data_IF_255703675316
#
_entry.id   IF_255703675316
#
_cell.length_a   1.000
_cell.length_b   1.000
_cell.length_c   1.000
_cell.angle_alpha   90.00
_cell.angle_beta   90.00
_cell.angle_gamma   90.00
#
_symmetry.space_group_name_H-M   'P 1'
#
loop_
_entity.id
_entity.type
_entity.pdbx_description
1 polymer ?
#
# COMPACT_ATOMS: atom_id res chain seq x y z
N UNK A 1 -73.59 -7.20 -26.20
CA UNK A 1 -72.64 -7.10 -26.69
C UNK A 1 -71.20 -7.79 -25.76
N UNK A 2 -71.41 -8.42 -25.09
CA UNK A 2 -70.02 -9.29 -24.55
C UNK A 2 -69.52 -10.36 -25.03
N UNK A 3 -70.01 -11.07 -26.18
CA UNK A 3 -69.47 -12.22 -26.70
C UNK A 3 -68.57 -12.04 -27.43
N UNK A 4 -68.17 -10.65 -28.26
CA UNK A 4 -67.39 -10.56 -29.55
C UNK A 4 -66.29 -10.19 -29.06
N UNK A 5 -66.01 -9.57 -27.27
CA UNK A 5 -64.45 -9.52 -26.77
C UNK A 5 -63.68 -10.26 -26.24
N UNK A 6 -64.54 -11.17 -25.49
CA UNK A 6 -63.94 -12.44 -25.39
C UNK A 6 -62.91 -13.49 -26.57
N UNK A 7 -63.88 -13.80 -27.66
CA UNK A 7 -63.09 -14.05 -28.55
C UNK A 7 -61.64 -13.78 -29.18
N UNK A 8 -62.09 -12.19 -29.04
CA UNK A 8 -60.75 -11.44 -29.99
C UNK A 8 -59.62 -11.50 -28.42
N UNK A 9 -59.65 -11.28 -27.33
CA UNK A 9 -58.83 -11.71 -26.63
C UNK A 9 -58.04 -12.82 -26.58
N UNK A 10 -58.94 -13.92 -26.82
CA UNK A 10 -58.37 -15.75 -26.71
C UNK A 10 -57.33 -15.58 -28.17
N UNK A 11 -57.63 -15.01 -29.37
CA UNK A 11 -57.45 -14.94 -30.86
C UNK A 11 -55.74 -14.40 -30.32
N UNK A 12 -56.02 -13.06 -29.82
CA UNK A 12 -54.42 -12.13 -29.24
C UNK A 12 -53.48 -13.24 -28.59
N UNK A 13 -54.04 -13.70 -27.35
CA UNK A 13 -53.25 -14.58 -26.53
C UNK A 13 -52.69 -15.83 -27.15
N UNK A 14 -53.39 -16.30 -28.33
CA UNK A 14 -52.55 -17.66 -29.14
C UNK A 14 -52.16 -17.09 -30.31
N UNK A 15 -52.16 -15.99 -30.92
CA UNK A 15 -51.02 -15.61 -31.61
C UNK A 15 -49.94 -14.93 -30.67
N UNK A 16 -49.70 -14.58 -29.45
CA UNK A 16 -49.00 -14.40 -28.82
C UNK A 16 -48.09 -15.78 -28.31
N UNK A 17 -48.60 -16.42 -28.10
CA UNK A 17 -48.39 -18.21 -27.36
C UNK A 17 -47.62 -18.93 -28.60
N UNK A 18 -48.36 -18.83 -29.67
CA UNK A 18 -48.01 -19.31 -31.20
C UNK A 18 -46.76 -18.23 -31.72
N UNK A 19 -45.78 -17.27 -31.53
CA UNK A 19 -44.93 -16.41 -31.35
C UNK A 19 -43.89 -17.22 -30.45
N UNK A 20 -44.47 -16.90 -29.11
CA UNK A 20 -43.40 -17.39 -28.16
C UNK A 20 -42.78 -19.25 -27.94
N UNK A 21 -43.33 -20.21 -29.12
CA UNK A 21 -43.61 -21.20 -29.02
C UNK A 21 -42.34 -21.54 -30.32
N UNK A 22 -42.34 -20.61 -31.07
CA UNK A 22 -41.56 -20.40 -32.39
C UNK A 22 -39.75 -20.25 -31.99
N UNK A 23 -39.59 -19.54 -30.73
CA UNK A 23 -38.52 -19.35 -30.51
C UNK A 23 -37.91 -20.64 -29.20
N UNK A 24 -39.04 -21.56 -28.69
CA UNK A 24 -38.46 -22.23 -27.81
C UNK A 24 -37.65 -23.52 -27.65
N UNK A 25 -37.89 -23.87 -28.97
CA UNK A 25 -37.32 -25.56 -29.25
C UNK A 25 -37.04 -25.91 -30.31
N UNK A 26 -36.39 -24.36 -31.28
CA UNK A 26 -35.36 -25.23 -32.14
C UNK A 26 -33.85 -25.73 -32.20
N UNK A 27 -33.80 -27.09 -32.24
CA UNK A 27 -32.23 -27.49 -31.91
C UNK A 27 -31.00 -26.81 -32.52
N UNK A 28 -31.47 -26.02 -33.67
CA UNK A 28 -30.33 -25.36 -34.34
C UNK A 28 -30.27 -24.04 -33.81
N UNK A 29 -31.38 -23.36 -33.25
CA UNK A 29 -31.31 -21.96 -32.84
C UNK A 29 -30.81 -22.21 -31.41
N UNK A 30 -30.81 -23.23 -30.60
CA UNK A 30 -30.37 -23.37 -29.25
C UNK A 30 -29.10 -23.27 -29.19
N UNK A 31 -28.37 -24.30 -30.08
CA UNK A 31 -26.70 -24.24 -30.78
C UNK A 31 -26.23 -23.24 -31.14
N UNK A 32 -26.78 -22.58 -31.58
CA UNK A 32 -26.23 -20.89 -32.35
C UNK A 32 -26.15 -20.29 -30.87
N UNK A 33 -27.26 -20.16 -30.19
CA UNK A 33 -26.79 -19.90 -28.83
C UNK A 33 -26.19 -19.72 -27.93
N UNK A 34 -25.84 -21.49 -27.70
CA UNK A 34 -25.27 -22.29 -26.78
C UNK A 34 -23.46 -21.39 -27.32
N UNK A 35 -23.10 -21.41 -28.86
CA UNK A 35 -21.96 -21.76 -29.62
C UNK A 35 -21.18 -20.06 -28.98
N UNK A 36 -22.62 -18.96 -28.70
CA UNK A 36 -22.36 -17.32 -29.06
C UNK A 36 -22.09 -17.43 -27.02
N UNK A 37 -22.88 -17.67 -26.86
CA UNK A 37 -22.53 -17.53 -25.09
C UNK A 37 -21.38 -18.13 -24.70
N UNK A 38 -21.00 -19.70 -25.00
CA UNK A 38 -19.85 -20.12 -24.84
C UNK A 38 -18.65 -19.67 -25.34
N UNK A 39 -18.65 -18.68 -26.60
CA UNK A 39 -17.21 -17.82 -27.05
C UNK A 39 -17.27 -16.66 -26.30
N UNK A 40 -18.31 -16.07 -26.04
CA UNK A 40 -18.38 -14.96 -25.03
C UNK A 40 -17.92 -15.23 -23.69
N UNK A 41 -17.70 -16.34 -23.07
CA UNK A 41 -17.43 -16.46 -21.67
C UNK A 41 -15.82 -17.14 -21.85
N UNK A 42 -15.43 -17.83 -22.65
CA UNK A 42 -14.18 -18.03 -23.02
C UNK A 42 -13.30 -16.80 -22.96
N UNK A 43 -14.24 -15.93 -24.24
CA UNK A 43 -13.50 -15.03 -24.12
C UNK A 43 -13.07 -13.46 -22.80
N UNK A 44 -14.09 -13.53 -21.85
CA UNK A 44 -14.26 -12.57 -20.81
C UNK A 44 -12.82 -13.36 -20.20
N UNK A 45 -13.07 -14.94 -19.57
CA UNK A 45 -11.87 -15.58 -18.99
C UNK A 45 -10.28 -15.75 -19.44
N UNK A 46 -10.23 -15.80 -21.09
CA UNK A 46 -8.71 -15.01 -21.50
C UNK A 46 -8.98 -13.62 -21.05
N UNK A 47 -9.33 -12.75 -21.10
CA UNK A 47 -9.59 -11.08 -20.79
C UNK A 47 -8.68 -10.97 -19.84
N UNK A 48 -9.54 -11.74 -18.57
CA UNK A 48 -8.97 -11.98 -17.25
C UNK A 48 -8.10 -12.68 -16.72
N UNK A 49 -7.67 -13.52 -17.53
CA UNK A 49 -6.51 -14.72 -17.03
C UNK A 49 -5.05 -13.78 -18.14
N UNK A 50 -5.50 -12.94 -18.79
CA UNK A 50 -4.42 -11.73 -19.39
C UNK A 50 -4.13 -10.75 -18.38
N UNK A 51 -5.01 -10.00 -18.01
CA UNK A 51 -4.66 -8.75 -17.43
C UNK A 51 -4.66 -9.53 -15.89
N UNK A 52 -4.48 -10.53 -15.17
CA UNK A 52 -4.11 -11.16 -13.95
C UNK A 52 -2.70 -11.48 -14.56
N UNK A 53 -1.98 -12.40 -15.85
CA UNK A 53 -0.48 -12.26 -15.54
C UNK A 53 0.16 -11.28 -16.40
N UNK A 54 -0.60 -9.84 -16.71
CA UNK A 54 0.18 -8.15 -16.91
C UNK A 54 0.53 -7.84 -15.29
N UNK A 55 -0.67 -7.98 -14.81
CA UNK A 55 -0.57 -7.48 -13.45
C UNK A 55 0.73 -8.43 -12.50
N UNK A 56 0.73 -9.96 -12.17
CA UNK A 56 1.87 -10.62 -12.05
C UNK A 56 3.26 -10.22 -12.59
N UNK A 57 3.02 -9.93 -13.94
CA UNK A 57 4.68 -9.39 -14.35
C UNK A 57 4.84 -8.26 -13.79
N UNK A 58 4.02 -7.00 -13.85
CA UNK A 58 4.18 -5.91 -13.28
C UNK A 58 4.68 -6.02 -11.83
N UNK A 59 4.34 -6.78 -10.94
CA UNK A 59 4.34 -6.84 -9.58
C UNK A 59 5.88 -7.54 -9.50
N UNK A 60 6.10 -8.65 -10.29
CA UNK A 60 7.65 -9.04 -10.18
C UNK A 60 8.57 -8.31 -10.98
N UNK A 61 8.48 -6.99 -11.55
CA UNK A 61 9.59 -6.33 -11.84
C UNK A 61 9.42 -5.45 -10.84
N UNK A 62 8.85 -4.81 -10.34
CA UNK A 62 8.63 -3.90 -9.04
C UNK A 62 9.26 -4.67 -8.25
N UNK A 63 9.32 -5.76 -7.55
CA UNK A 63 9.91 -6.14 -6.53
C UNK A 63 11.45 -6.96 -6.89
N UNK A 64 11.62 -6.78 -8.04
CA UNK A 64 12.71 -7.05 -8.11
C UNK A 64 13.98 -5.58 -8.13
N UNK A 65 13.22 -4.27 -8.74
CA UNK A 65 13.83 -3.13 -8.27
C UNK A 65 14.14 -2.87 -7.22
N UNK A 66 13.27 -2.92 -6.27
CA UNK A 66 13.05 -3.11 -4.80
C UNK A 66 14.07 -3.93 -4.25
N UNK A 67 14.05 -5.01 -4.69
CA UNK A 67 14.75 -5.75 -3.75
C UNK A 67 16.15 -5.40 -4.10
N UNK A 68 16.90 -5.14 -5.36
CA UNK A 68 17.92 -4.20 -5.72
C UNK A 68 18.35 -3.23 -5.39
N UNK A 69 17.15 -1.87 -4.81
CA UNK A 69 17.59 -0.94 -4.35
C UNK A 69 17.63 -1.14 -2.79
N UNK A 70 17.38 -2.42 -1.59
CA UNK A 70 17.35 -2.56 -0.70
C UNK A 70 18.70 -3.20 -0.70
N UNK A 71 19.36 -4.31 -1.36
CA UNK A 71 20.70 -4.64 -1.50
C UNK A 71 21.77 -3.44 -1.83
N UNK A 72 20.96 -2.78 -2.06
CA UNK A 72 22.38 -1.02 -2.21
C UNK A 72 22.32 -0.98 -1.44
N UNK A 73 20.99 -0.20 -0.80
CA UNK A 73 21.26 0.65 0.81
C UNK A 73 21.68 -0.21 2.03
N UNK A 74 21.74 -1.57 2.16
CA UNK A 74 22.66 -2.91 3.22
C UNK A 74 23.92 -2.17 2.41
N UNK A 75 24.29 -2.19 1.13
CA UNK A 75 25.45 -1.84 0.75
C UNK A 75 26.26 -0.40 1.06
N UNK A 76 25.08 0.00 1.77
CA UNK A 76 25.67 1.77 1.88
C UNK A 76 25.91 2.45 0.62
N UNK A 77 25.46 2.36 -0.57
CA UNK A 77 24.95 3.01 -1.86
C UNK A 77 23.98 3.81 -1.91
N UNK A 78 23.59 4.63 -1.01
CA UNK A 78 22.18 5.39 -0.53
C UNK A 78 21.95 6.33 -1.85
N UNK A 79 22.64 6.71 -2.54
CA UNK A 79 22.15 7.47 -3.50
C UNK A 79 21.95 6.56 -4.49
N UNK A 80 22.17 5.45 -4.72
CA UNK A 80 21.78 4.42 -5.73
C UNK A 80 20.30 4.36 -5.07
N UNK A 81 20.11 3.32 -4.29
CA UNK A 81 19.10 3.24 -3.51
C UNK A 81 18.02 4.37 -3.66
N UNK A 82 18.31 5.18 -3.41
CA UNK A 82 17.30 6.28 -3.46
C UNK A 82 16.95 6.42 -4.87
N UNK A 83 18.00 6.69 -5.62
CA UNK A 83 17.28 6.90 -7.15
C UNK A 83 16.40 5.66 -7.78
N UNK A 84 16.81 4.70 -7.28
CA UNK A 84 15.61 3.26 -7.60
C UNK A 84 14.37 3.63 -7.18
N UNK A 85 14.42 3.65 -5.43
CA UNK A 85 13.09 4.12 -5.07
C UNK A 85 12.16 4.85 -5.54
N UNK A 86 12.68 5.96 -5.90
CA UNK A 86 12.07 7.36 -6.27
C UNK A 86 11.43 6.92 -7.74
N UNK A 87 12.21 6.17 -8.35
CA UNK A 87 12.32 6.06 -10.18
C UNK A 87 10.79 4.76 -9.96
N UNK A 88 10.73 3.82 -8.58
CA UNK A 88 9.63 2.55 -8.76
C UNK A 88 8.63 3.75 -8.40
N UNK A 89 8.69 4.69 -7.36
CA UNK A 89 7.27 5.60 -6.93
C UNK A 89 7.20 6.09 -8.15
N UNK A 90 7.37 6.21 -9.28
CA UNK A 90 6.94 6.71 -10.66
C UNK A 90 5.80 6.39 -10.84
N UNK A 91 5.47 4.91 -10.62
CA UNK A 91 4.91 3.35 -11.69
C UNK A 91 3.85 2.91 -10.57
N UNK A 92 4.41 2.63 -9.29
CA UNK A 92 3.67 1.90 -8.09
C UNK A 92 2.59 3.80 -7.51
N UNK A 93 1.07 3.00 -8.13
CA UNK A 93 -0.17 3.55 -7.38
C UNK A 93 -0.11 3.24 -5.65
N UNK A 94 -0.05 3.98 -4.70
CA UNK A 94 -0.75 3.87 -3.32
C UNK A 94 -2.17 3.14 -3.31
N UNK A 95 -2.74 3.06 -4.48
CA UNK A 95 -3.76 2.54 -4.51
C UNK A 95 -3.65 1.05 -5.04
N UNK A 96 -2.70 1.01 -5.63
CA UNK A 96 -2.77 -0.69 -6.14
C UNK A 96 -1.90 -1.84 -5.30
N UNK A 97 -0.72 -0.65 -5.08
CA UNK A 97 0.32 -1.72 -4.14
C UNK A 97 0.63 -0.56 -2.95
N UNK A 98 -0.34 -0.76 -1.97
CA UNK A 98 -0.44 -0.04 -0.78
C UNK A 98 0.95 -0.49 -0.15
N UNK A 99 1.06 -1.89 0.28
CA UNK A 99 2.37 -2.32 0.88
C UNK A 99 3.91 -1.68 0.27
N UNK A 100 3.82 -1.92 -0.84
CA UNK A 100 5.11 -1.86 -1.73
C UNK A 100 5.41 -0.17 -1.67
N UNK A 101 4.45 0.45 -1.65
CA UNK A 101 4.92 1.95 -1.41
C UNK A 101 4.76 2.30 0.05
N UNK A 102 4.47 1.78 0.92
CA UNK A 102 5.58 2.01 2.37
C UNK A 102 6.10 1.26 2.54
N UNK A 103 6.43 0.13 2.15
CA UNK A 103 7.88 -0.01 2.13
C UNK A 103 9.23 0.62 1.32
N UNK A 104 8.65 1.15 0.50
CA UNK A 104 9.55 2.09 -0.50
C UNK A 104 9.43 3.48 0.45
N UNK A 105 8.78 3.93 1.09
CA UNK A 105 8.62 5.36 1.71
C UNK A 105 9.34 4.67 3.17
N UNK A 106 9.34 4.10 3.53
CA UNK A 106 10.27 3.88 4.78
C UNK A 106 11.47 3.80 4.49
N UNK A 107 11.91 3.11 3.73
CA UNK A 107 13.11 2.82 2.98
C UNK A 107 14.02 3.78 2.14
N UNK A 108 13.44 5.11 1.49
CA UNK A 108 13.66 6.38 1.42
C UNK A 108 13.66 7.02 2.34
N UNK A 109 13.05 6.67 3.77
CA UNK A 109 13.46 7.52 4.76
C UNK A 109 14.84 7.45 5.51
N UNK A 110 14.98 6.00 5.73
CA UNK A 110 16.70 5.69 6.25
C UNK A 110 17.46 6.54 5.35
N UNK A 111 17.17 6.35 3.62
CA UNK A 111 18.29 6.73 2.82
C UNK A 111 18.59 8.33 2.80
N UNK A 112 16.67 8.67 3.82
CA UNK A 112 17.61 10.31 3.77
C UNK A 112 18.23 10.90 5.23
N UNK A 113 17.86 9.72 6.23
CA UNK A 113 18.47 9.84 7.43
C UNK A 113 19.69 9.35 7.36
N UNK A 114 20.32 8.31 6.47
CA UNK A 114 21.93 8.45 5.85
C UNK A 114 22.57 9.40 5.37
N UNK A 115 21.82 10.45 4.58
CA UNK A 115 22.27 11.02 3.76
C UNK A 115 22.28 12.74 4.43
N UNK A 116 21.69 12.88 5.81
CA UNK A 116 21.74 13.46 6.76
C UNK A 116 22.79 13.68 7.52
N UNK A 117 23.37 11.93 7.07
CA UNK A 117 24.93 12.29 8.34
C UNK A 117 25.79 13.05 7.54
N UNK A 118 25.45 12.79 6.12
CA UNK A 118 26.88 13.45 5.23
C UNK A 118 26.98 14.59 5.01
N UNK A 119 25.40 14.95 4.44
CA UNK A 119 25.25 16.68 3.75
C UNK A 119 23.94 17.19 4.38
N UNK A 120 23.82 18.70 3.86
CA UNK A 120 22.17 18.51 3.66
C UNK A 120 21.18 18.47 5.01
N UNK A 121 21.96 18.33 6.03
CA UNK A 121 21.03 17.51 7.34
C UNK A 121 19.97 18.24 7.91
N UNK A 122 19.65 19.30 7.82
CA UNK A 122 18.22 20.11 7.87
C UNK A 122 17.37 18.80 6.96
N UNK A 123 17.48 19.20 5.46
CA UNK A 123 16.79 19.28 4.20
C UNK A 123 16.88 17.67 4.40
N UNK A 124 17.64 16.90 4.56
CA UNK A 124 17.73 15.57 4.48
C UNK A 124 16.84 14.93 5.54
N UNK A 125 17.17 15.25 7.25
CA UNK A 125 16.30 15.00 8.14
C UNK A 125 14.45 15.47 7.94
N UNK A 126 14.20 16.33 7.38
CA UNK A 126 13.04 16.52 6.82
C UNK A 126 12.04 15.83 5.95
N UNK A 127 12.78 15.32 5.05
CA UNK A 127 12.45 14.53 3.88
C UNK A 127 12.35 12.75 4.61
N UNK A 128 13.37 12.73 5.51
CA UNK A 128 13.25 11.72 6.41
C UNK A 128 11.68 11.61 7.16
N UNK A 129 12.03 11.99 7.69
CA UNK A 129 10.10 12.27 8.06
C UNK A 129 9.48 12.43 7.48
N UNK A 130 8.77 13.15 6.79
CA UNK A 130 7.74 13.19 5.41
C UNK A 130 7.51 11.31 4.93
N UNK A 131 9.23 10.61 5.02
CA UNK A 131 8.65 9.17 4.53
C UNK A 131 8.55 8.75 5.20
N UNK A 132 8.88 7.89 6.59
CA UNK A 132 8.30 7.86 7.33
C UNK A 132 6.92 7.94 7.85
N UNK A 133 6.40 9.32 7.69
CA UNK A 133 5.06 9.51 8.18
C UNK A 133 4.08 8.97 6.93
N UNK A 134 4.42 9.31 5.56
CA UNK A 134 3.85 8.48 4.24
C UNK A 134 3.64 6.80 4.62
N UNK A 135 4.75 6.52 5.29
CA UNK A 135 4.67 5.01 5.30
C UNK A 135 3.58 4.89 6.70
N UNK A 136 3.84 5.68 7.48
CA UNK A 136 2.97 5.51 8.70
C UNK A 136 1.41 5.43 8.09
N UNK A 137 1.06 6.31 7.31
CA UNK A 137 -0.36 6.41 6.63
C UNK A 137 -1.00 4.62 6.09
N UNK A 138 0.14 3.94 5.82
CA UNK A 138 -0.44 2.06 5.63
C UNK A 138 0.21 1.11 6.69
N UNK A 139 1.08 1.31 7.13
CA UNK A 139 1.32 0.52 8.44
C UNK A 139 1.04 0.96 9.45
N UNK A 140 -0.06 0.48 10.39
CA UNK A 140 -0.75 0.74 11.37
C UNK A 140 -0.52 -0.95 12.30
N UNK A 141 -0.93 -0.09 13.57
CA UNK A 141 -0.81 -1.33 14.38
C UNK A 141 -1.67 -2.16 14.79
N UNK A 142 -2.86 -2.47 13.85
CA UNK A 142 -3.45 -3.36 13.87
C UNK A 142 -3.09 -4.42 12.09
N UNK A 143 -2.62 -3.61 11.28
CA UNK A 143 -2.17 -4.55 10.14
C UNK A 143 -1.00 -5.28 9.46
N UNK A 144 0.25 -4.33 10.99
CA UNK A 144 1.22 -4.11 10.33
C UNK A 144 2.06 -3.94 11.84
N UNK A 145 2.17 -4.21 13.14
CA UNK A 145 3.03 -3.63 14.12
C UNK A 145 4.11 -4.00 13.96
N UNK A 146 4.63 -4.86 13.41
CA UNK A 146 6.04 -5.15 13.22
C UNK A 146 6.86 -3.60 13.05
N UNK A 147 6.19 -3.76 11.79
CA UNK A 147 6.78 -2.46 10.70
C UNK A 147 6.16 -0.90 10.92
N UNK A 148 5.08 -0.87 11.54
CA UNK A 148 4.59 0.43 12.30
C UNK A 148 5.45 0.51 13.35
N UNK A 149 6.18 -0.18 14.35
CA UNK A 149 7.48 0.21 16.30
C UNK A 149 8.29 0.58 15.47
N UNK A 150 9.04 -0.12 14.16
CA UNK A 150 10.49 0.43 12.96
C UNK A 150 10.44 1.37 12.61
N UNK A 151 9.18 1.93 11.98
CA UNK A 151 8.93 3.21 11.41
C UNK A 151 8.71 3.64 12.28
N UNK A 152 8.35 3.92 13.63
CA UNK A 152 7.81 4.84 14.92
C UNK A 152 9.08 4.86 15.37
N UNK A 153 10.14 4.03 15.48
CA UNK A 153 11.59 4.46 16.15
C UNK A 153 12.55 4.96 15.67
N UNK A 154 12.56 5.50 14.28
CA UNK A 154 13.40 5.52 12.67
C UNK A 154 12.48 7.54 12.87
N UNK A 155 11.60 7.31 12.78
CA UNK A 155 10.56 9.19 13.00
C UNK A 155 11.58 9.54 14.22
N UNK A 156 11.40 8.81 15.78
CA UNK A 156 11.75 8.99 16.94
C UNK A 156 13.47 9.65 16.81
N UNK A 157 14.29 8.87 15.99
CA UNK A 157 15.70 9.47 15.41
C UNK A 157 15.83 10.78 14.38
N UNK A 158 15.21 10.53 13.65
CA UNK A 158 15.09 12.02 12.94
C UNK A 158 14.83 12.70 13.10
N UNK A 159 13.86 12.83 14.13
CA UNK A 159 13.27 14.10 15.00
C UNK A 159 13.92 14.21 16.03
N UNK A 160 14.53 13.60 16.54
CA UNK A 160 16.12 14.02 17.62
C UNK A 160 17.16 14.59 17.49
N UNK A 161 17.65 14.40 15.56
CA UNK A 161 18.78 14.67 14.92
C UNK A 161 18.50 16.24 14.53
N UNK A 162 16.73 16.08 14.51
CA UNK A 162 16.33 17.61 13.65
C UNK A 162 16.24 18.49 15.07
N UNK A 163 15.97 18.02 16.35
CA UNK A 163 16.22 18.98 17.40
C UNK A 163 17.56 19.77 17.25
N UNK A 164 18.63 18.88 17.19
CA UNK A 164 20.16 19.45 17.14
C UNK A 164 19.99 20.48 16.11
N UNK A 165 19.15 20.69 15.17
CA UNK A 165 19.07 21.92 14.26
C UNK A 165 18.36 22.92 14.32
N UNK A 166 17.53 22.47 14.69
CA UNK A 166 16.03 23.52 14.62
C UNK A 166 15.35 23.11 16.02
N UNK A 167 14.25 23.69 16.73
CA UNK A 167 13.10 23.71 16.89
C UNK A 167 13.16 22.61 18.09
N UNK A 168 13.94 23.04 18.94
CA UNK A 168 14.37 21.29 19.78
C UNK A 168 13.24 21.02 20.64
N UNK A 169 12.63 22.04 21.50
CA UNK A 169 11.45 21.23 21.88
C UNK A 169 10.53 20.46 21.53
N UNK A 170 9.79 21.17 20.28
CA UNK A 170 8.78 20.77 19.82
C UNK A 170 9.48 19.20 19.17
N UNK A 171 10.68 19.41 18.42
CA UNK A 171 11.12 18.40 17.88
C UNK A 171 11.45 16.97 18.40
N UNK A 172 11.73 17.10 20.10
CA UNK A 172 12.30 16.17 20.87
C UNK A 172 10.98 16.02 21.68
N UNK A 173 9.71 16.82 22.06
CA UNK A 173 8.58 16.18 22.35
C UNK A 173 7.75 15.22 21.06
N UNK A 174 8.28 15.35 19.93
CA UNK A 174 7.22 14.47 18.99
C UNK A 174 8.23 13.22 18.56
N UNK A 175 9.62 13.18 19.44
CA UNK A 175 10.92 12.37 18.75
C UNK A 175 10.21 11.19 20.45
N UNK A 176 10.04 11.32 21.27
CA UNK A 176 9.15 10.71 22.69
C UNK A 176 7.84 10.06 22.27
N UNK A 177 6.82 10.86 21.54
CA UNK A 177 5.95 10.42 21.24
C UNK A 177 6.39 9.19 20.13
N UNK A 178 7.00 9.58 19.52
CA UNK A 178 7.34 8.15 18.26
C UNK A 178 7.83 7.12 18.99
N UNK A 179 8.80 7.06 20.17
CA UNK A 179 9.40 6.49 20.63
C UNK A 179 8.32 5.53 21.44
N UNK A 180 7.51 6.08 22.48
CA UNK A 180 6.08 5.91 22.90
C UNK A 180 5.46 5.18 21.71
N UNK A 181 5.09 5.28 20.84
CA UNK A 181 4.14 4.53 20.03
C UNK A 181 4.96 3.31 19.66
N UNK A 182 6.18 3.48 19.13
CA UNK A 182 7.42 1.88 19.11
C UNK A 182 6.89 0.84 20.29
N UNK A 183 6.95 1.84 21.54
CA UNK A 183 7.22 0.96 22.85
C UNK A 183 5.55 -0.10 23.39
N UNK A 184 4.42 0.75 22.62
CA UNK A 184 3.54 -0.36 22.34
C UNK A 184 3.11 -1.56 21.93
N UNK A 185 4.62 -1.55 20.93
CA UNK A 185 4.75 -2.91 20.58
C UNK A 185 5.82 -4.01 20.83
N UNK A 186 6.85 -2.85 20.94
CA UNK A 186 8.18 -3.95 21.41
C UNK A 186 8.25 -3.87 22.78
N UNK A 187 7.89 -4.54 23.73
CA UNK A 187 7.37 -4.71 25.30
C UNK A 187 8.86 -5.62 25.05
N UNK A 188 9.23 -5.34 27.12
CA UNK A 188 10.16 -6.60 27.38
C UNK A 188 10.14 -7.89 27.56
N UNK A 189 8.44 -8.44 27.06
CA UNK A 189 8.50 -9.86 27.25
C UNK A 189 8.61 -10.35 25.12
N UNK A 190 7.88 -9.45 24.70
CA UNK A 190 8.43 -9.84 23.01
C UNK A 190 9.38 -9.57 22.39
N UNK A 191 9.86 -8.25 22.62
CA UNK A 191 11.52 -7.90 22.23
C UNK A 191 12.03 -6.77 22.61
N UNK A 192 12.78 -7.84 24.13
CA UNK A 192 13.22 -6.89 25.06
C UNK A 192 14.44 -5.72 24.51
N UNK A 193 15.66 -6.57 23.58
CA UNK A 193 16.74 -5.94 23.12
C UNK A 193 16.04 -4.46 22.25
N UNK A 194 14.62 -4.59 21.21
CA UNK A 194 14.34 -3.42 21.11
C UNK A 194 13.77 -2.67 22.29
N UNK A 195 12.56 -2.85 23.11
CA UNK A 195 12.22 -2.02 24.18
C UNK A 195 13.28 -1.73 25.03
N UNK A 196 14.59 -1.80 25.17
CA UNK A 196 15.91 -1.32 25.82
C UNK A 196 16.32 -0.34 24.58
N UNK A 197 16.36 -0.48 23.84
CA UNK A 197 16.76 0.54 23.06
C UNK A 197 15.88 1.84 22.63
N UNK A 198 14.74 1.86 22.43
CA UNK A 198 13.87 2.60 22.79
C UNK A 198 13.54 3.31 24.00
N UNK A 199 13.49 2.68 25.37
CA UNK A 199 13.48 3.41 26.40
C UNK A 199 15.06 4.04 26.57
N UNK A 200 16.41 3.62 26.04
CA UNK A 200 17.67 4.43 25.87
C UNK A 200 16.88 5.68 25.17
N UNK A 201 16.77 5.56 24.54
CA UNK A 201 16.35 6.79 23.24
C UNK A 201 15.55 7.60 23.85
N UNK A 202 14.57 6.97 24.56
CA UNK A 202 13.33 8.49 24.79
C UNK A 202 13.89 8.85 25.98
N UNK A 203 14.78 7.88 26.94
CA UNK A 203 15.59 8.44 28.09
C UNK A 203 16.56 9.64 27.59
N UNK A 204 17.49 9.75 26.53
CA UNK A 204 18.10 10.86 25.85
C UNK A 204 17.48 12.05 25.74
N UNK A 205 16.31 11.70 25.01
CA UNK A 205 15.38 12.74 24.58
C UNK A 205 14.73 13.75 25.86
N UNK A 206 14.13 13.06 26.47
CA UNK A 206 13.59 13.56 27.89
C UNK A 206 14.72 14.29 28.71
N UNK A 207 15.97 13.80 28.51
CA UNK A 207 17.35 14.42 29.52
C UNK A 207 17.66 16.03 28.52
N UNK A 208 17.91 15.63 27.11
CA UNK A 208 18.12 16.67 26.42
C UNK A 208 16.64 17.69 26.32
N UNK A 209 15.55 17.52 26.45
CA UNK A 209 14.20 18.14 26.59
C UNK A 209 14.56 19.41 27.83
N UNK A 210 14.80 18.51 29.12
CA UNK A 210 15.10 19.22 30.26
C UNK A 210 16.25 19.66 30.26
N UNK A 211 17.51 20.00 29.64
CA UNK A 211 18.55 20.43 29.70
C UNK A 211 18.30 21.64 28.95
N UNK A 212 17.51 22.40 29.14
CA UNK A 212 17.42 23.84 28.81
C UNK A 212 18.57 24.57 28.47
N UNK A 213 19.55 24.79 28.00
CA UNK A 213 20.68 25.98 27.83
C UNK A 213 19.93 26.80 28.24
#
# INVERSE_FOLDING_TARGET
MVRKTRKSRIQTLSKKKGAMRFFGHNPVFIAIISTVIGGILVGIALFYLFEYRAERRAKTALMADINNADELLEANMTDDALAIYQNTLKTVSVRKYPEIYAHIKHNEGICYYELANVRDKEQNLTRAIRAYEEALKIRTVEKYPLDYATAQSNLGLAYCNLAEVRDKEENLTRAIRAYEEALKIYTVEKYPLYYEIMMSNMGKAKQKLQSNP
#
